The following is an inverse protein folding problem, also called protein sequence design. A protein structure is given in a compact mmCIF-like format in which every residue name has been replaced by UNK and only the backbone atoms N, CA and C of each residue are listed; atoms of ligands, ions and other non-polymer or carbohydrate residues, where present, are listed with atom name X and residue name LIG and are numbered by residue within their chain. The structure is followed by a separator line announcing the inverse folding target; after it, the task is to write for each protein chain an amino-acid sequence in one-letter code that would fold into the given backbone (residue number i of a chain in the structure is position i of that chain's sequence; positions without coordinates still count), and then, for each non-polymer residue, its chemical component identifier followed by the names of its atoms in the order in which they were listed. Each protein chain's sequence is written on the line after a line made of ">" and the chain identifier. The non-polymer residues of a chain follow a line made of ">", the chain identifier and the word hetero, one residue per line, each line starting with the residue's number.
data_IF_332710316747
#
_entry.id   IF_332710316747
#
_cell.length_a   1.000
_cell.length_b   1.000
_cell.length_c   1.000
_cell.angle_alpha   90.00
_cell.angle_beta   90.00
_cell.angle_gamma   90.00
#
_symmetry.space_group_name_H-M   'P 1'
#
loop_
_entity.id
_entity.type
_entity.pdbx_description
1 polymer ?
#
# COMPACT_ATOMS: atom_id res chain seq x y z
N UNK A 1 -16.09 -25.72 -10.55
CA UNK A 1 -16.74 -24.47 -11.25
C UNK A 1 -15.33 -23.74 -10.86
N UNK A 2 -14.97 -23.22 -12.11
CA UNK A 2 -14.25 -21.62 -12.03
C UNK A 2 -14.67 -20.62 -11.57
N UNK A 3 -14.09 -19.77 -9.94
CA UNK A 3 -14.92 -18.54 -9.88
C UNK A 3 -13.69 -18.06 -10.70
N UNK A 4 -14.33 -16.79 -11.00
CA UNK A 4 -13.69 -15.37 -12.13
C UNK A 4 -12.43 -14.98 -10.80
N UNK A 5 -11.15 -14.53 -11.25
CA UNK A 5 -10.36 -13.74 -10.78
C UNK A 5 -10.88 -13.10 -9.53
N UNK A 6 -11.27 -11.80 -10.27
CA UNK A 6 -12.01 -10.92 -9.48
C UNK A 6 -12.64 -11.32 -7.94
N UNK A 7 -13.06 -12.18 -8.28
CA UNK A 7 -13.87 -13.02 -7.15
C UNK A 7 -13.36 -13.66 -5.93
N UNK A 8 -12.10 -14.32 -6.25
CA UNK A 8 -11.17 -14.88 -5.62
C UNK A 8 -10.38 -13.89 -4.95
N UNK A 9 -9.86 -13.35 -5.54
CA UNK A 9 -8.72 -11.91 -4.90
C UNK A 9 -9.78 -11.11 -3.54
N UNK A 10 -11.13 -10.70 -4.46
CA UNK A 10 -12.12 -10.04 -3.24
C UNK A 10 -12.23 -10.97 -2.01
N UNK A 11 -12.42 -12.41 -2.09
CA UNK A 11 -12.53 -13.39 -0.66
C UNK A 11 -11.17 -13.11 -0.19
N UNK A 12 -10.25 -13.12 -0.56
CA UNK A 12 -8.61 -13.00 0.17
C UNK A 12 -8.64 -11.85 0.32
N UNK A 13 -8.65 -11.06 -0.06
CA UNK A 13 -8.74 -9.66 0.79
C UNK A 13 -9.44 -9.44 1.56
N UNK A 14 -11.58 -9.86 1.52
CA UNK A 14 -12.14 -9.97 2.73
C UNK A 14 -11.72 -10.81 4.10
N UNK A 15 -11.15 -11.35 3.56
CA UNK A 15 -10.49 -12.79 5.11
C UNK A 15 -9.17 -12.51 5.95
N UNK A 16 -8.33 -11.86 4.70
CA UNK A 16 -7.35 -11.02 5.13
C UNK A 16 -7.52 -9.57 5.98
N UNK A 17 -8.27 -8.90 5.48
CA UNK A 17 -9.02 -7.73 6.12
C UNK A 17 -9.33 -7.63 7.78
N UNK A 18 -10.39 -8.87 7.49
CA UNK A 18 -10.89 -9.42 8.61
C UNK A 18 -10.22 -9.75 9.57
N UNK A 19 -9.37 -10.58 9.65
CA UNK A 19 -7.87 -11.14 10.23
C UNK A 19 -7.60 -9.91 10.94
N UNK A 20 -7.23 -8.93 10.12
CA UNK A 20 -6.44 -7.82 10.89
C UNK A 20 -7.20 -6.88 11.60
N UNK A 21 -8.19 -6.98 11.25
CA UNK A 21 -9.53 -6.07 11.85
C UNK A 21 -10.04 -6.51 13.48
N UNK A 22 -9.80 -8.28 13.30
CA UNK A 22 -10.13 -8.76 14.50
C UNK A 22 -8.36 -8.49 15.67
N UNK A 23 -7.57 -8.66 14.63
CA UNK A 23 -6.03 -8.79 15.53
C UNK A 23 -5.83 -7.25 16.28
N UNK A 24 -6.38 -6.44 15.67
CA UNK A 24 -6.08 -4.67 16.12
C UNK A 24 -6.84 -4.41 17.33
N UNK A 25 -7.83 -5.47 18.11
CA UNK A 25 -7.91 -5.37 19.07
C UNK A 25 -7.51 -6.13 20.08
N UNK A 26 -6.75 -7.09 19.88
CA UNK A 26 -6.03 -7.77 20.22
C UNK A 26 -4.34 -7.29 20.84
N UNK A 27 -3.68 -6.63 20.02
CA UNK A 27 -2.39 -6.35 19.88
C UNK A 27 -2.51 -4.88 20.22
N UNK A 28 -3.35 -4.09 20.16
CA UNK A 28 -3.19 -2.52 20.47
C UNK A 28 -3.80 -2.14 21.81
N UNK A 29 -3.39 -1.73 22.32
CA UNK A 29 -3.84 -1.25 23.65
C UNK A 29 -4.47 0.18 23.60
N UNK A 30 -5.89 0.40 24.34
CA UNK A 30 -6.57 1.41 24.29
C UNK A 30 -5.73 2.77 24.65
N UNK A 31 -5.82 4.27 24.27
CA UNK A 31 -5.21 5.60 24.64
C UNK A 31 -5.96 5.32 26.17
N UNK A 32 -4.97 6.17 26.93
CA UNK A 32 -5.23 6.70 27.94
C UNK A 32 -6.63 7.68 28.18
N UNK A 33 -5.89 8.24 27.33
CA UNK A 33 -6.95 9.41 27.32
C UNK A 33 -7.22 9.52 26.02
N UNK A 34 -9.16 10.06 26.47
CA UNK A 34 -10.47 9.97 25.12
C UNK A 34 -10.08 10.79 23.95
N UNK A 35 -9.11 12.19 24.38
CA UNK A 35 -9.00 13.21 23.20
C UNK A 35 -7.70 13.21 21.83
N UNK A 36 -7.13 11.67 22.20
CA UNK A 36 -6.11 11.72 21.50
C UNK A 36 -6.56 10.56 20.77
N UNK A 37 -6.16 10.38 19.57
CA UNK A 37 -6.41 9.41 18.21
C UNK A 37 -5.83 8.43 18.81
N UNK A 38 -5.65 6.96 19.13
CA UNK A 38 -5.09 6.11 19.61
C UNK A 38 -4.32 5.08 18.21
N UNK A 39 -3.04 4.34 18.54
CA UNK A 39 -2.40 3.82 17.71
C UNK A 39 -3.72 2.96 16.99
N UNK A 40 -4.53 2.63 17.24
CA UNK A 40 -5.42 1.76 16.45
C UNK A 40 -6.21 2.60 15.37
N UNK A 41 -6.45 3.83 15.43
CA UNK A 41 -7.00 4.51 14.09
C UNK A 41 -6.75 4.62 12.95
N UNK A 42 -5.53 4.27 12.67
CA UNK A 42 -4.98 4.56 11.38
C UNK A 42 -5.07 2.91 11.11
N UNK A 43 -4.56 1.83 11.42
CA UNK A 43 -5.19 0.77 11.39
C UNK A 43 -6.29 0.40 10.78
N UNK A 44 -7.20 0.61 11.51
CA UNK A 44 -8.76 0.50 11.18
C UNK A 44 -9.38 1.27 10.37
N UNK A 45 -8.65 2.60 9.84
CA UNK A 45 -9.24 2.96 8.45
C UNK A 45 -8.97 2.06 7.25
N UNK A 46 -7.23 2.08 7.47
CA UNK A 46 -6.51 0.93 6.15
C UNK A 46 -7.10 -0.27 5.97
N UNK A 47 -7.72 -1.22 7.36
CA UNK A 47 -8.14 -2.20 7.26
C UNK A 47 -9.83 -2.17 6.19
N UNK A 48 -10.34 -0.89 6.89
CA UNK A 48 -11.55 -0.54 6.58
C UNK A 48 -11.53 -0.49 5.17
N UNK A 49 -10.99 0.13 4.54
CA UNK A 49 -10.76 0.68 3.15
C UNK A 49 -10.31 -0.80 2.70
N UNK A 50 -9.16 -1.42 2.71
CA UNK A 50 -9.20 -2.27 2.34
C UNK A 50 -10.20 -3.38 2.20
N UNK A 51 -11.32 -3.97 3.20
CA UNK A 51 -12.24 -4.60 3.37
C UNK A 51 -13.50 -4.03 2.57
N UNK A 52 -14.09 -2.90 2.19
CA UNK A 52 -15.09 -2.74 0.89
C UNK A 52 -14.32 -2.48 -0.25
N UNK A 53 -13.38 -2.45 -0.44
CA UNK A 53 -12.48 -2.59 -1.85
C UNK A 53 -12.63 -4.11 -2.08
N UNK A 54 -12.28 -4.93 -0.99
CA UNK A 54 -12.58 -6.39 -1.10
C UNK A 54 -14.05 -6.63 -1.53
N UNK A 55 -14.94 -6.13 -0.56
CA UNK A 55 -16.03 -6.28 -0.97
C UNK A 55 -16.94 -6.41 -2.42
N UNK A 56 -16.38 -4.90 -2.81
CA UNK A 56 -16.66 -4.51 -3.72
C UNK A 56 -16.30 -5.66 -5.26
N UNK A 57 -14.60 -5.73 -4.74
CA UNK A 57 -14.74 -6.67 -5.78
C UNK A 57 -14.94 -7.99 -6.07
N UNK A 58 -15.17 -8.55 -4.97
CA UNK A 58 -16.07 -9.62 -4.84
C UNK A 58 -17.21 -9.76 -5.44
N UNK A 59 -18.06 -8.22 -5.06
CA UNK A 59 -19.30 -8.31 -5.81
C UNK A 59 -19.63 -8.09 -7.20
N UNK A 60 -18.57 -7.45 -7.65
CA UNK A 60 -18.27 -7.31 -9.17
C UNK A 60 -17.77 -8.59 -9.94
N UNK A 61 -17.26 -9.36 -9.22
CA UNK A 61 -16.46 -10.69 -9.95
C UNK A 61 -17.03 -11.57 -10.07
N UNK A 62 -18.70 -11.83 -8.73
CA UNK A 62 -19.82 -12.66 -8.41
C UNK A 62 -20.87 -11.99 -10.38
N UNK A 63 -20.79 -10.58 -9.95
CA UNK A 63 -22.19 -10.30 -11.26
C UNK A 63 -21.11 -10.80 -12.30
N UNK A 64 -20.18 -10.29 -12.95
CA UNK A 64 -19.60 -10.46 -14.10
C UNK A 64 -19.40 -12.07 -14.40
N UNK A 65 -19.38 -12.84 -13.42
CA UNK A 65 -19.48 -14.25 -13.54
C UNK A 65 -21.01 -15.08 -14.29
N UNK A 66 -21.95 -14.01 -13.60
CA UNK A 66 -23.45 -14.21 -14.08
C UNK A 66 -23.44 -13.95 -15.19
N UNK A 67 -23.01 -12.50 -15.97
CA UNK A 67 -22.92 -12.20 -17.07
C UNK A 67 -22.75 -12.74 -18.56
N UNK A 68 -21.31 -13.14 -18.07
CA UNK A 68 -20.16 -13.93 -19.26
C UNK A 68 -19.24 -14.97 -18.78
N UNK A 69 -19.52 -16.08 -18.48
CA UNK A 69 -18.30 -17.23 -17.44
C UNK A 69 -17.37 -17.37 -18.51
N UNK A 70 -17.34 -16.94 -19.67
CA UNK A 70 -15.68 -17.40 -20.61
C UNK A 70 -15.09 -16.25 -20.41
N UNK A 71 -15.13 -15.19 -20.53
CA UNK A 71 -14.03 -13.88 -20.42
C UNK A 71 -13.24 -14.22 -19.14
N UNK A 72 -12.24 -15.49 -19.17
CA UNK A 72 -11.26 -15.42 -18.32
C UNK A 72 -10.28 -14.75 -18.86
N UNK A 73 -9.78 -13.40 -18.10
CA UNK A 73 -8.68 -12.64 -18.78
C UNK A 73 -7.27 -13.48 -18.05
N UNK A 74 -6.45 -13.48 -18.28
CA UNK A 74 -5.06 -13.99 -17.68
C UNK A 74 -4.66 -12.95 -16.53
N UNK A 75 -4.41 -13.65 -15.23
CA UNK A 75 -4.25 -13.41 -13.94
C UNK A 75 -3.04 -12.07 -14.31
N UNK A 76 -2.14 -11.99 -15.18
CA UNK A 76 -1.26 -11.40 -15.54
C UNK A 76 -1.07 -11.36 -16.82
N UNK A 77 -0.84 -9.90 -17.53
CA UNK A 77 -0.80 -9.85 -18.97
C UNK A 77 1.25 -10.26 -19.17
N UNK A 78 1.31 -10.56 -20.12
CA UNK A 78 1.92 -10.67 -20.69
C UNK A 78 3.56 -9.34 -20.16
N UNK A 79 4.37 -10.34 -19.62
CA UNK A 79 5.06 -9.51 -18.52
C UNK A 79 5.12 -8.70 -17.33
N UNK A 80 3.50 -9.20 -17.23
CA UNK A 80 3.21 -8.76 -15.89
C UNK A 80 4.11 -9.17 -14.82
N UNK A 81 4.26 -10.15 -14.61
CA UNK A 81 4.91 -11.39 -13.47
C UNK A 81 6.32 -10.97 -13.14
N UNK A 82 7.38 -10.36 -14.35
CA UNK A 82 8.39 -9.73 -14.12
C UNK A 82 8.22 -8.30 -13.87
N UNK A 83 7.63 -7.59 -13.97
CA UNK A 83 7.11 -5.60 -13.27
C UNK A 83 6.80 -5.78 -11.74
N UNK A 84 5.90 -7.20 -11.25
CA UNK A 84 4.97 -7.13 -10.02
C UNK A 84 6.53 -7.61 -9.29
N UNK A 85 7.64 -8.17 -9.59
CA UNK A 85 8.49 -9.03 -8.95
C UNK A 85 9.29 -7.90 -8.99
N UNK A 86 9.73 -7.25 -9.50
CA UNK A 86 10.67 -6.22 -9.63
C UNK A 86 10.07 -4.98 -8.42
N UNK A 87 9.22 -4.38 -8.86
CA UNK A 87 8.36 -3.63 -7.98
C UNK A 87 8.29 -3.65 -6.74
N UNK A 88 8.56 -5.42 -6.73
CA UNK A 88 8.64 -5.88 -5.21
C UNK A 88 9.67 -6.13 -4.34
N UNK A 89 10.84 -6.53 -4.82
CA UNK A 89 12.53 -6.11 -4.92
C UNK A 89 12.32 -4.41 -4.43
N UNK A 90 11.72 -3.78 -5.10
CA UNK A 90 12.38 -2.40 -4.67
C UNK A 90 11.60 -2.10 -3.74
N UNK A 91 10.46 -2.57 -3.32
CA UNK A 91 9.52 -2.42 -1.86
C UNK A 91 10.22 -3.02 -0.80
N UNK A 92 11.25 -4.08 -0.86
CA UNK A 92 11.79 -5.25 0.16
C UNK A 92 13.38 -3.92 -0.08
N UNK A 93 14.16 -3.70 -1.16
CA UNK A 93 15.19 -2.46 -0.69
C UNK A 93 14.51 -1.54 0.23
N UNK A 94 13.97 -0.61 -0.50
CA UNK A 94 12.89 0.51 0.37
C UNK A 94 13.20 0.69 1.49
N UNK A 95 12.84 -0.89 1.82
CA UNK A 95 12.52 -0.85 3.50
C UNK A 95 13.60 -1.15 3.97
N UNK A 96 14.56 -2.14 3.67
CA UNK A 96 16.18 -2.24 3.67
C UNK A 96 16.73 -1.01 4.31
N UNK A 97 16.67 -0.13 3.61
CA UNK A 97 17.68 1.30 3.26
C UNK A 97 16.95 1.86 3.83
N UNK A 98 15.49 2.26 4.26
CA UNK A 98 15.03 3.12 5.43
C UNK A 98 15.26 2.93 6.68
N UNK A 99 15.59 1.29 7.08
CA UNK A 99 15.69 0.48 8.37
C UNK A 99 17.55 1.38 8.26
N UNK A 100 18.56 1.51 7.50
CA UNK A 100 19.58 2.27 7.28
C UNK A 100 19.95 3.27 7.70
N UNK A 101 19.30 3.71 6.41
CA UNK A 101 19.70 5.48 6.75
C UNK A 101 18.32 6.20 7.28
N UNK A 102 17.27 5.97 7.59
CA UNK A 102 16.12 6.32 7.95
C UNK A 102 15.44 7.00 6.79
N UNK A 103 14.12 7.78 7.14
CA UNK A 103 12.95 7.89 6.15
C UNK A 103 13.55 9.10 5.25
N UNK A 104 13.85 10.50 5.85
CA UNK A 104 13.87 11.78 5.08
C UNK A 104 15.22 11.68 3.89
N UNK A 105 16.36 10.74 4.17
CA UNK A 105 16.93 10.85 3.02
C UNK A 105 16.34 9.65 1.83
N UNK A 106 16.01 8.74 2.43
CA UNK A 106 15.59 7.87 1.92
C UNK A 106 14.28 7.56 0.71
N UNK A 107 13.16 8.20 1.36
CA UNK A 107 12.03 8.55 1.02
C UNK A 107 12.02 8.82 -0.55
N UNK A 108 12.44 10.67 -0.72
CA UNK A 108 12.31 11.10 -1.94
C UNK A 108 13.28 10.25 -3.24
N UNK A 109 14.29 9.47 -2.97
CA UNK A 109 14.97 8.38 -4.06
C UNK A 109 14.00 7.51 -4.45
N UNK A 110 13.72 6.59 -3.25
CA UNK A 110 12.31 5.61 -3.28
C UNK A 110 11.15 5.88 -3.98
N UNK A 111 10.48 6.91 -4.03
CA UNK A 111 9.58 7.85 -4.68
C UNK A 111 9.51 8.30 -5.71
N UNK A 112 10.80 8.32 -6.58
CA UNK A 112 11.53 8.86 -7.85
C UNK A 112 11.66 7.49 -8.48
N UNK A 113 12.12 6.64 -8.12
CA UNK A 113 13.02 5.36 -8.40
C UNK A 113 11.24 4.50 -8.87
N UNK A 114 10.12 4.76 -7.88
CA UNK A 114 8.79 4.07 -8.23
C UNK A 114 8.36 4.83 -9.52
N UNK A 115 7.87 6.08 -9.38
CA UNK A 115 7.67 7.51 -10.33
C UNK A 115 8.22 6.78 -11.31
N UNK A 116 9.62 6.39 -11.91
CA UNK A 116 10.02 6.33 -13.28
C UNK A 116 9.90 4.33 -13.18
N UNK A 117 9.72 3.79 -12.45
CA UNK A 117 9.09 2.17 -12.93
C UNK A 117 7.70 2.05 -13.43
N UNK A 118 7.14 3.29 -12.54
CA UNK A 118 5.27 2.74 -13.20
C UNK A 118 4.98 3.54 -14.15
N UNK A 119 5.59 4.40 -14.38
CA UNK A 119 5.25 5.37 -15.90
C UNK A 119 5.25 4.75 -16.83
N UNK A 120 5.50 3.58 -17.06
CA UNK A 120 5.47 2.94 -18.51
C UNK A 120 6.41 3.50 -19.72
N UNK A 121 4.90 3.50 -20.68
CA UNK A 121 5.28 4.35 -22.18
C UNK A 121 4.87 5.79 -21.67
N UNK A 122 4.31 6.37 -20.28
CA UNK A 122 4.01 7.89 -20.30
C UNK A 122 5.50 8.51 -20.09
N UNK A 123 5.73 9.86 -21.00
CA UNK A 123 7.33 10.84 -20.67
C UNK A 123 7.05 11.37 -20.22
N UNK A 124 7.51 11.24 -18.61
CA UNK A 124 7.38 12.06 -17.49
C UNK A 124 8.88 12.65 -17.12
N UNK A 125 8.77 13.74 -17.56
CA UNK A 125 10.23 14.26 -17.18
C UNK A 125 10.79 14.28 -16.14
N UNK A 126 12.13 13.80 -15.75
CA UNK A 126 12.64 13.84 -14.80
C UNK A 126 12.71 14.70 -13.53
N UNK A 127 12.78 15.70 -14.36
CA UNK A 127 12.40 17.05 -12.74
C UNK A 127 11.51 16.89 -12.66
N UNK A 128 10.31 16.93 -12.90
CA UNK A 128 8.72 16.54 -12.74
C UNK A 128 8.70 15.29 -11.71
N UNK A 129 9.25 14.16 -12.02
CA UNK A 129 9.57 13.53 -10.77
C UNK A 129 10.08 13.37 -9.90
N UNK A 130 11.01 14.28 -10.01
CA UNK A 130 12.13 14.82 -8.84
C UNK A 130 10.91 15.71 -7.41
N UNK A 131 10.46 16.80 -8.58
CA UNK A 131 9.36 17.75 -7.71
C UNK A 131 8.70 16.96 -6.60
N UNK A 132 7.85 15.95 -7.69
CA UNK A 132 7.10 15.58 -6.84
C UNK A 132 7.23 14.24 -5.79
N UNK A 133 8.63 13.55 -6.15
CA UNK A 133 8.72 12.98 -4.74
C UNK A 133 9.75 13.24 -3.70
N UNK A 134 10.19 14.88 -3.74
CA UNK A 134 10.32 15.97 -2.63
C UNK A 134 9.15 16.69 -2.10
N UNK A 135 7.79 16.79 -3.41
CA UNK A 135 6.56 17.39 -2.33
C UNK A 135 6.38 16.53 -1.17
N UNK A 136 5.79 15.12 -1.97
CA UNK A 136 5.12 14.35 -1.36
C UNK A 136 5.91 14.14 -0.07
N UNK A 137 7.77 13.35 -0.23
CA UNK A 137 8.43 13.06 1.35
C UNK A 137 7.89 14.09 2.04
N UNK A 138 7.85 15.57 1.74
CA UNK A 138 7.76 16.78 2.90
C UNK A 138 6.42 16.09 3.16
N UNK A 139 5.07 15.87 2.26
CA UNK A 139 4.22 15.75 2.94
C UNK A 139 3.84 14.96 3.97
N UNK A 140 4.45 13.88 3.38
CA UNK A 140 4.35 12.75 4.28
C UNK A 140 4.90 12.94 5.39
N UNK A 141 6.40 13.32 5.74
CA UNK A 141 6.47 13.65 6.89
C UNK A 141 5.86 14.74 8.00
N UNK A 142 5.48 16.08 6.94
CA UNK A 142 4.50 16.71 7.78
C UNK A 142 3.39 15.94 9.11
N UNK A 143 2.96 14.78 7.71
CA UNK A 143 1.99 14.11 8.05
C UNK A 143 1.95 13.14 9.05
N UNK A 144 2.97 12.43 9.51
CA UNK A 144 3.48 11.53 10.24
C UNK A 144 3.97 12.23 11.17
N UNK A 145 4.72 13.26 11.28
CA UNK A 145 5.87 13.62 12.46
C UNK A 145 4.72 15.00 13.30
N UNK A 146 4.23 15.62 12.35
CA UNK A 146 3.00 17.01 12.81
C UNK A 146 1.76 16.13 13.04
N UNK A 147 1.02 15.57 12.19
CA UNK A 147 -0.06 15.37 12.27
C UNK A 147 -0.58 14.13 12.94
N UNK A 148 0.52 13.19 13.20
CA UNK A 148 0.02 11.77 13.76
C UNK A 148 0.92 11.90 15.08
N UNK A 149 2.09 12.97 15.37
CA UNK A 149 3.04 12.45 16.38
C UNK A 149 3.98 11.29 16.69
N UNK A 150 3.90 10.66 15.37
CA UNK A 150 4.63 9.12 14.88
C UNK A 150 6.15 9.69 14.94
N UNK A 151 7.24 9.01 15.48
CA UNK A 151 8.55 8.92 15.14
C UNK A 151 8.87 8.16 13.76
N UNK A 152 9.50 8.98 12.67
CA UNK A 152 9.78 8.22 11.68
C UNK A 152 10.98 7.63 12.15
N UNK A 153 11.67 6.52 11.47
CA UNK A 153 13.06 5.82 11.40
C UNK A 153 13.92 6.76 10.75
N UNK A 154 14.98 7.23 11.52
CA UNK A 154 15.91 7.70 11.38
C UNK A 154 17.43 7.43 11.25
N UNK A 155 16.91 5.44 11.26
CA UNK A 155 17.77 5.06 10.60
C UNK A 155 19.44 4.64 11.58
N UNK A 156 19.59 3.66 11.29
CA UNK A 156 20.69 2.97 12.07
C UNK A 156 21.94 4.00 12.00
N UNK A 157 22.21 4.39 11.38
CA UNK A 157 23.76 5.18 11.03
C UNK A 157 23.71 6.49 11.45
N UNK A 158 22.11 7.09 11.93
CA UNK A 158 22.12 8.70 12.40
C UNK A 158 21.54 8.38 13.83
N UNK A 159 22.00 7.23 14.49
CA UNK A 159 21.34 6.96 15.61
C UNK A 159 22.05 7.87 16.48
#
# INVERSE_FOLDING_TARGET
>A
MKMKRDSITGIVGLIWSLIWLLLIQIQTKQPKNLLEPGPRLLPYVAFTVVFISSLMLFLKGVSDWKKDPTLDKPYFPEGGKLKVTKSYLMLVLTGILMAVFGFVPVAPFAIFAFIHDLKGSSSVKPLHAALISVIVTIGLYAMFVIGFQVKLPTGILFK
#
